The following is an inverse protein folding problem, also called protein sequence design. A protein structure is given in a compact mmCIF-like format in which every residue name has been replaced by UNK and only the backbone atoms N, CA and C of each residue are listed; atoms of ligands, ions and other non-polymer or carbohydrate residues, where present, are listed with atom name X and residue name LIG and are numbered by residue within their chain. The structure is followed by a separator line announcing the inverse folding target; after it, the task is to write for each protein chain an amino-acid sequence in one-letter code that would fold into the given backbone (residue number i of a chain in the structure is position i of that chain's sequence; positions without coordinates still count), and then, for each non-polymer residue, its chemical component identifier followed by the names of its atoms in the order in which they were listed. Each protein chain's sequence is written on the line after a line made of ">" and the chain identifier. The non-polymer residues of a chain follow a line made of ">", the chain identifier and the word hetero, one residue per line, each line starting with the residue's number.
data_IF_917163539502
#
_entry.id   IF_917163539502
#
_cell.length_a   1.000
_cell.length_b   1.000
_cell.length_c   1.000
_cell.angle_alpha   90.00
_cell.angle_beta   90.00
_cell.angle_gamma   90.00
#
_symmetry.space_group_name_H-M   'P 1'
#
loop_
_entity.id
_entity.type
_entity.pdbx_description
1 polymer ?
#
# COMPACT_ATOMS: atom_id res chain seq x y z
N UNK A 1 -42.20 110.34 -50.23
CA UNK A 1 -43.62 109.72 -50.79
C UNK A 1 -45.01 110.71 -49.71
N UNK A 2 -45.56 111.19 -49.92
CA UNK A 2 -46.78 112.07 -50.11
C UNK A 2 -47.34 112.00 -48.51
N UNK A 3 -47.74 112.91 -47.84
CA UNK A 3 -48.97 113.85 -49.02
C UNK A 3 -50.21 114.60 -47.82
N UNK A 4 -50.29 115.73 -47.79
CA UNK A 4 -51.29 115.98 -46.97
C UNK A 4 -51.02 117.13 -45.76
N UNK A 5 -50.93 117.97 -46.40
CA UNK A 5 -51.53 118.85 -46.92
C UNK A 5 -52.89 119.65 -46.46
N UNK A 6 -52.84 120.70 -46.42
CA UNK A 6 -53.40 121.81 -45.32
C UNK A 6 -55.35 121.92 -45.36
N UNK A 7 -56.40 123.17 -45.61
CA UNK A 7 -55.37 124.52 -45.10
C UNK A 7 -56.75 125.28 -44.59
N UNK A 8 -56.72 126.77 -44.94
CA UNK A 8 -57.87 127.37 -44.56
C UNK A 8 -57.64 128.39 -43.51
N UNK A 9 -57.49 129.35 -43.36
CA UNK A 9 -57.51 130.70 -44.41
C UNK A 9 -58.88 131.63 -43.50
N UNK A 10 -58.77 132.84 -43.69
CA UNK A 10 -59.78 133.81 -43.77
C UNK A 10 -60.45 134.09 -41.88
N UNK A 11 -60.38 135.48 -42.11
CA UNK A 11 -60.95 136.43 -42.77
C UNK A 11 -60.18 137.57 -41.99
N UNK A 12 -60.03 138.77 -42.35
CA UNK A 12 -60.89 139.27 -42.77
C UNK A 12 -61.91 140.31 -41.61
N UNK A 13 -62.15 141.38 -41.25
CA UNK A 13 -62.43 142.15 -41.93
C UNK A 13 -62.02 143.26 -41.02
N UNK A 14 -60.89 144.51 -41.37
CA UNK A 14 -61.86 145.80 -42.04
C UNK A 14 -62.92 146.42 -40.99
N UNK A 15 -62.84 147.70 -41.53
CA UNK A 15 -64.20 148.27 -41.36
C UNK A 15 -64.21 148.89 -39.75
N UNK A 16 -64.72 149.61 -39.35
CA UNK A 16 -65.54 151.07 -40.63
C UNK A 16 -65.91 152.09 -39.19
N UNK A 17 -65.13 153.25 -39.42
CA UNK A 17 -66.60 154.32 -39.19
C UNK A 17 -66.16 154.97 -37.37
N UNK A 18 -65.93 155.67 -37.35
CA UNK A 18 -65.99 157.12 -38.25
C UNK A 18 -67.25 157.94 -37.23
N UNK A 19 -67.12 158.46 -36.43
CA UNK A 19 -67.72 159.84 -35.94
C UNK A 19 -67.37 160.61 -35.96
N UNK A 20 -66.95 161.51 -36.61
CA UNK A 20 -67.43 163.27 -36.10
C UNK A 20 -69.00 163.40 -36.39
N UNK A 21 -69.41 164.11 -35.62
CA UNK A 21 -70.01 165.14 -36.43
C UNK A 21 -69.55 166.28 -35.60
N UNK A 22 -69.24 167.56 -35.38
CA UNK A 22 -69.82 168.66 -37.18
C UNK A 22 -70.86 169.46 -36.28
N UNK A 23 -70.41 170.36 -35.68
CA UNK A 23 -71.05 171.86 -35.83
C UNK A 23 -72.40 171.66 -35.78
N UNK A 24 -73.12 173.06 -35.07
CA UNK A 24 -74.03 173.91 -34.92
C UNK A 24 -74.23 174.91 -34.00
N UNK A 25 -73.59 175.82 -34.15
CA UNK A 25 -73.93 177.10 -34.73
C UNK A 25 -75.60 177.69 -34.12
N UNK A 26 -76.10 178.70 -34.14
CA UNK A 26 -77.21 179.55 -33.95
C UNK A 26 -77.10 180.01 -32.36
N UNK A 27 -76.95 181.21 -31.93
CA UNK A 27 -76.61 182.58 -32.62
C UNK A 27 -78.16 183.32 -32.55
N UNK A 28 -78.38 183.91 -31.45
CA UNK A 28 -78.78 185.01 -32.12
C UNK A 28 -80.83 185.15 -31.34
N UNK A 29 -80.88 185.53 -30.50
CA UNK A 29 -82.21 186.16 -30.00
C UNK A 29 -82.02 186.71 -28.94
N UNK A 30 -82.34 187.60 -27.96
CA UNK A 30 -83.06 188.73 -28.50
C UNK A 30 -82.61 190.01 -27.40
N UNK A 31 -82.10 191.14 -28.03
CA UNK A 31 -82.93 192.53 -27.99
C UNK A 31 -82.82 192.87 -26.23
N UNK A 32 -81.84 193.75 -25.88
CA UNK A 32 -81.94 195.28 -25.50
C UNK A 32 -81.98 195.29 -23.93
N UNK A 33 -81.93 196.12 -23.35
CA UNK A 33 -82.75 197.37 -22.41
C UNK A 33 -82.77 196.42 -21.08
N UNK A 34 -80.99 197.03 -20.98
CA UNK A 34 -81.56 197.85 -19.57
C UNK A 34 -81.18 199.79 -20.03
N UNK A 35 -82.46 200.57 -20.35
CA UNK A 35 -83.62 200.22 -20.20
C UNK A 35 -84.17 199.70 -18.99
N UNK A 36 -83.62 201.05 -17.85
CA UNK A 36 -84.29 201.22 -16.87
C UNK A 36 -85.53 200.51 -16.17
N UNK A 37 -84.83 200.29 -14.95
CA UNK A 37 -85.56 200.59 -13.61
C UNK A 37 -86.62 200.74 -13.36
N UNK A 38 -87.02 199.37 -12.55
CA UNK A 38 -88.23 199.06 -12.10
C UNK A 38 -88.84 197.72 -11.25
N UNK A 39 -88.34 196.51 -11.30
CA UNK A 39 -89.10 195.49 -11.06
C UNK A 39 -88.66 193.93 -10.60
N UNK A 40 -87.07 193.80 -11.00
CA UNK A 40 -86.42 192.76 -10.42
C UNK A 40 -85.89 192.47 -9.25
N UNK A 41 -86.23 192.91 -8.15
CA UNK A 41 -85.27 192.70 -6.92
C UNK A 41 -85.84 191.23 -6.03
N UNK A 42 -86.62 189.98 -6.96
CA UNK A 42 -86.36 188.97 -6.25
C UNK A 42 -86.38 187.72 -7.00
N UNK A 43 -86.33 188.22 -8.18
CA UNK A 43 -85.57 186.24 -8.96
C UNK A 43 -83.96 186.45 -9.21
N UNK A 44 -83.08 187.44 -8.71
CA UNK A 44 -81.99 186.99 -8.76
C UNK A 44 -81.40 186.12 -8.05
N UNK A 45 -81.82 186.00 -6.94
CA UNK A 45 -81.49 184.83 -5.73
C UNK A 45 -81.88 183.06 -6.66
N UNK A 46 -82.79 182.37 -7.26
CA UNK A 46 -83.39 181.28 -7.85
C UNK A 46 -82.41 180.85 -8.99
N UNK A 47 -81.97 181.63 -9.90
CA UNK A 47 -80.98 180.78 -10.78
C UNK A 47 -79.87 180.82 -10.16
N UNK A 48 -79.35 181.30 -9.07
CA UNK A 48 -77.60 181.46 -8.30
C UNK A 48 -78.09 179.95 -7.87
N UNK A 49 -79.21 179.80 -7.40
CA UNK A 49 -79.29 178.42 -6.79
C UNK A 49 -79.61 177.08 -7.55
N UNK A 50 -80.06 177.31 -8.54
CA UNK A 50 -80.23 176.17 -9.12
C UNK A 50 -78.86 176.09 -10.18
N UNK A 51 -77.91 176.85 -10.26
CA UNK A 51 -76.22 177.15 -10.92
C UNK A 51 -75.41 176.36 -9.97
N UNK A 52 -75.60 176.66 -8.47
CA UNK A 52 -75.15 176.11 -7.08
C UNK A 52 -75.10 174.58 -7.20
N UNK A 53 -76.62 174.17 -7.17
CA UNK A 53 -76.94 172.90 -7.61
C UNK A 53 -76.31 172.09 -8.87
N UNK A 54 -76.65 172.37 -10.03
CA UNK A 54 -75.90 172.01 -11.02
C UNK A 54 -74.55 171.57 -11.04
N UNK A 55 -73.68 172.89 -9.92
CA UNK A 55 -72.27 172.44 -9.82
C UNK A 55 -72.41 171.78 -8.80
N UNK A 56 -72.71 171.79 -7.84
CA UNK A 56 -73.03 170.17 -6.81
C UNK A 56 -73.22 169.22 -7.53
N UNK A 57 -73.86 168.95 -8.67
CA UNK A 57 -74.12 167.87 -8.96
C UNK A 57 -73.09 167.40 -9.73
N UNK A 58 -72.55 168.47 -10.50
CA UNK A 58 -71.07 168.31 -11.41
C UNK A 58 -69.87 167.62 -10.11
N UNK A 59 -69.77 168.40 -9.11
CA UNK A 59 -69.07 168.22 -8.11
C UNK A 59 -69.14 166.71 -7.64
N UNK A 60 -70.61 166.15 -7.44
CA UNK A 60 -70.67 165.01 -7.11
C UNK A 60 -70.46 163.81 -8.22
N UNK A 61 -70.82 163.94 -9.47
CA UNK A 61 -70.47 163.20 -10.39
C UNK A 61 -69.05 163.13 -10.64
N UNK A 62 -68.43 164.22 -10.33
CA UNK A 62 -66.43 163.95 -10.31
C UNK A 62 -66.26 163.44 -9.52
N UNK A 63 -66.74 163.69 -8.27
CA UNK A 63 -66.12 162.46 -7.03
C UNK A 63 -66.90 161.09 -6.81
N UNK A 64 -67.64 160.73 -8.13
CA UNK A 64 -68.08 159.57 -8.45
C UNK A 64 -67.23 158.98 -9.84
N UNK A 65 -67.17 159.56 -10.32
CA UNK A 65 -66.16 159.17 -11.31
C UNK A 65 -64.71 158.91 -10.82
N UNK A 66 -64.07 159.61 -10.62
CA UNK A 66 -62.81 159.57 -9.73
C UNK A 66 -62.98 158.26 -8.37
N UNK A 67 -64.38 158.13 -7.93
CA UNK A 67 -64.43 156.88 -6.86
C UNK A 67 -64.29 155.57 -8.36
N UNK A 68 -65.23 155.53 -9.33
CA UNK A 68 -65.32 154.70 -10.15
C UNK A 68 -64.05 154.11 -10.85
N UNK A 69 -63.30 155.43 -10.90
CA UNK A 69 -61.82 155.21 -11.75
C UNK A 69 -60.85 154.59 -10.26
N UNK A 70 -60.80 155.02 -9.15
CA UNK A 70 -60.13 154.23 -8.15
C UNK A 70 -60.84 152.96 -8.03
N UNK A 71 -62.17 152.53 -7.86
CA UNK A 71 -62.28 150.46 -8.43
C UNK A 71 -62.08 150.18 -9.30
N UNK A 72 -61.80 150.79 -10.79
CA UNK A 72 -61.32 150.22 -11.41
C UNK A 72 -60.12 150.00 -11.71
N UNK A 73 -59.50 151.36 -11.13
CA UNK A 73 -57.83 150.89 -11.06
C UNK A 73 -57.52 149.95 -9.87
N UNK A 74 -58.29 149.68 -8.93
CA UNK A 74 -58.04 148.53 -8.05
C UNK A 74 -58.53 147.34 -8.52
N UNK A 75 -59.64 147.12 -9.26
CA UNK A 75 -60.03 145.90 -10.38
C UNK A 75 -58.69 145.27 -11.25
N UNK A 76 -58.62 146.60 -12.13
CA UNK A 76 -57.09 146.31 -12.70
C UNK A 76 -55.67 145.65 -12.13
N UNK A 77 -55.82 145.75 -10.92
CA UNK A 77 -54.71 145.41 -10.29
C UNK A 77 -54.68 143.92 -9.49
N UNK A 78 -56.20 143.45 -9.42
CA UNK A 78 -56.94 142.52 -8.67
C UNK A 78 -56.52 141.37 -9.78
N UNK A 79 -57.57 141.73 -11.03
CA UNK A 79 -56.73 141.71 -12.33
C UNK A 79 -55.79 140.98 -13.06
N UNK A 80 -54.73 141.51 -12.80
CA UNK A 80 -53.22 141.25 -12.67
C UNK A 80 -52.75 139.99 -11.86
N UNK A 81 -53.23 140.79 -11.01
CA UNK A 81 -52.53 139.25 -9.48
C UNK A 81 -53.66 138.05 -9.36
N UNK A 82 -54.79 137.73 -10.51
CA UNK A 82 -55.28 136.65 -10.39
C UNK A 82 -54.35 136.09 -11.59
N UNK A 83 -54.25 136.78 -12.53
CA UNK A 83 -53.17 136.41 -14.32
C UNK A 83 -51.79 136.08 -13.76
N UNK A 84 -51.22 136.52 -12.65
CA UNK A 84 -50.00 136.04 -11.98
C UNK A 84 -50.47 135.07 -11.27
N UNK A 85 -51.07 134.24 -10.16
CA UNK A 85 -51.45 133.33 -10.03
C UNK A 85 -51.64 132.20 -11.13
N UNK A 86 -52.67 132.63 -11.73
CA UNK A 86 -53.20 131.62 -13.25
C UNK A 86 -51.81 130.74 -13.50
N UNK A 87 -50.74 132.42 -13.90
CA UNK A 87 -49.78 131.57 -14.42
C UNK A 87 -49.00 130.78 -13.95
N UNK A 88 -48.75 131.23 -12.59
CA UNK A 88 -47.91 130.12 -11.12
C UNK A 88 -48.87 128.63 -11.07
N UNK A 89 -49.93 128.81 -11.70
CA UNK A 89 -50.54 127.36 -11.29
C UNK A 89 -50.68 126.89 -12.39
N UNK A 90 -50.41 127.09 -13.50
CA UNK A 90 -50.40 126.39 -14.95
C UNK A 90 -48.44 125.56 -14.40
N UNK A 91 -47.63 127.02 -14.35
CA UNK A 91 -46.47 126.14 -14.15
C UNK A 91 -45.90 125.16 -13.18
N UNK A 92 -46.90 124.47 -12.25
CA UNK A 92 -46.74 124.22 -11.13
C UNK A 92 -47.43 123.00 -11.55
N UNK A 93 -48.94 123.19 -12.82
CA UNK A 93 -49.59 121.93 -13.13
C UNK A 93 -48.89 121.35 -14.12
N UNK A 94 -47.83 121.86 -15.06
CA UNK A 94 -46.83 121.93 -15.93
C UNK A 94 -45.32 120.64 -15.21
N UNK A 95 -45.37 121.33 -14.03
CA UNK A 95 -44.51 120.48 -13.47
C UNK A 95 -44.64 119.17 -12.73
N UNK A 96 -46.02 119.15 -11.73
CA UNK A 96 -47.24 117.86 -11.09
C UNK A 96 -46.77 116.89 -12.59
N UNK A 97 -47.23 117.32 -13.95
CA UNK A 97 -47.60 116.15 -15.00
C UNK A 97 -46.10 115.72 -15.56
N UNK A 98 -44.81 116.61 -15.23
CA UNK A 98 -43.88 116.14 -15.60
C UNK A 98 -43.11 115.18 -14.54
N UNK A 99 -43.20 115.08 -12.82
CA UNK A 99 -43.29 114.11 -11.98
C UNK A 99 -43.90 112.82 -12.32
N UNK A 100 -44.87 113.61 -12.74
CA UNK A 100 -46.24 111.90 -12.77
C UNK A 100 -45.76 111.39 -13.78
N UNK A 101 -45.22 111.74 -15.10
CA UNK A 101 -44.47 110.82 -16.07
C UNK A 101 -43.11 110.63 -15.64
N UNK A 102 -42.63 110.84 -14.61
CA UNK A 102 -41.29 110.53 -14.21
C UNK A 102 -41.48 109.15 -13.36
N UNK A 103 -42.49 109.45 -12.59
CA UNK A 103 -42.92 108.35 -11.51
C UNK A 103 -43.43 107.08 -12.23
N UNK A 104 -43.68 107.50 -13.53
CA UNK A 104 -44.69 106.46 -14.06
C UNK A 104 -43.98 105.69 -15.11
N UNK A 105 -42.75 106.23 -15.54
CA UNK A 105 -41.83 106.14 -16.33
C UNK A 105 -40.50 104.35 -15.16
N UNK A 106 -40.42 105.78 -13.67
CA UNK A 106 -39.53 104.61 -12.75
C UNK A 106 -40.23 103.68 -12.49
N UNK A 107 -41.95 103.33 -12.30
CA UNK A 107 -42.60 102.32 -12.15
C UNK A 107 -42.61 101.19 -13.05
N UNK A 108 -42.67 101.64 -14.20
CA UNK A 108 -42.43 100.68 -15.25
C UNK A 108 -40.91 100.10 -15.09
N UNK A 109 -40.28 100.80 -14.95
CA UNK A 109 -38.85 99.78 -14.92
C UNK A 109 -38.72 99.43 -14.03
N UNK A 110 -39.25 99.71 -12.89
CA UNK A 110 -39.37 98.49 -11.62
C UNK A 110 -40.12 97.20 -11.53
N UNK A 111 -41.51 97.46 -11.93
CA UNK A 111 -42.10 96.24 -13.38
C UNK A 111 -41.07 95.44 -13.72
N UNK A 112 -40.52 95.87 -14.79
CA UNK A 112 -39.88 95.30 -15.89
C UNK A 112 -38.94 94.35 -15.14
N UNK A 113 -37.64 94.89 -13.76
CA UNK A 113 -36.58 94.69 -13.16
C UNK A 113 -37.54 93.42 -12.20
N UNK A 114 -38.68 93.37 -12.02
CA UNK A 114 -39.25 92.57 -11.02
C UNK A 114 -39.41 91.64 -12.18
N UNK A 115 -40.15 91.24 -13.17
CA UNK A 115 -40.50 90.57 -13.96
C UNK A 115 -39.19 89.53 -14.48
N UNK A 116 -37.71 90.14 -14.83
CA UNK A 116 -36.51 90.03 -14.72
C UNK A 116 -36.51 89.10 -13.48
N UNK A 117 -36.34 89.33 -12.40
CA UNK A 117 -35.86 88.79 -11.23
C UNK A 117 -36.80 87.54 -10.73
N UNK A 118 -38.36 87.51 -10.91
CA UNK A 118 -39.13 86.18 -10.77
C UNK A 118 -38.63 85.32 -11.68
N UNK A 119 -38.30 85.77 -13.17
CA UNK A 119 -37.99 84.55 -13.88
C UNK A 119 -36.39 84.12 -13.85
N UNK A 120 -35.63 84.83 -13.03
CA UNK A 120 -34.53 84.34 -12.60
C UNK A 120 -34.44 83.36 -11.37
N UNK A 121 -35.75 83.80 -10.43
CA UNK A 121 -35.98 82.73 -9.47
C UNK A 121 -36.53 81.43 -9.73
N UNK A 122 -37.00 81.52 -10.30
CA UNK A 122 -37.89 80.13 -11.33
C UNK A 122 -36.94 79.46 -11.73
N UNK A 123 -35.94 80.34 -12.56
CA UNK A 123 -34.78 79.01 -12.90
C UNK A 123 -33.71 78.57 -11.78
N UNK A 124 -33.32 79.34 -10.91
CA UNK A 124 -32.64 78.47 -9.80
C UNK A 124 -33.61 77.92 -9.26
N UNK A 125 -34.75 77.76 -9.33
CA UNK A 125 -35.40 76.83 -8.09
C UNK A 125 -35.55 75.62 -9.45
N UNK A 126 -35.55 75.48 -10.10
CA UNK A 126 -35.69 74.52 -11.50
C UNK A 126 -34.20 73.65 -11.53
N UNK A 127 -33.08 74.76 -11.15
CA UNK A 127 -31.96 74.34 -10.97
C UNK A 127 -31.68 73.62 -9.58
N UNK A 128 -32.02 73.60 -8.76
CA UNK A 128 -32.06 73.25 -7.16
C UNK A 128 -32.96 72.24 -7.58
N UNK A 129 -34.07 71.85 -7.99
CA UNK A 129 -34.49 70.94 -8.08
C UNK A 129 -33.98 69.49 -8.63
N UNK A 130 -33.20 70.24 -10.12
CA UNK A 130 -32.16 69.37 -10.71
C UNK A 130 -30.92 68.61 -9.75
N UNK A 131 -30.41 69.46 -9.05
CA UNK A 131 -29.13 69.17 -8.71
C UNK A 131 -30.04 68.28 -7.42
N UNK A 132 -31.00 68.14 -6.56
CA UNK A 132 -31.65 67.52 -5.90
C UNK A 132 -31.74 66.38 -6.31
N UNK A 133 -32.44 66.08 -7.49
CA UNK A 133 -32.82 64.67 -7.87
C UNK A 133 -31.58 64.14 -8.21
N UNK A 134 -30.41 64.62 -8.75
CA UNK A 134 -29.13 64.10 -8.84
C UNK A 134 -28.41 64.01 -7.31
N UNK A 135 -28.44 64.39 -6.51
CA UNK A 135 -28.00 63.81 -5.37
C UNK A 135 -28.72 62.88 -5.08
N UNK A 136 -30.20 62.39 -5.02
CA UNK A 136 -30.63 61.67 -4.62
C UNK A 136 -30.66 59.83 -5.61
N UNK A 137 -30.05 60.27 -6.80
CA UNK A 137 -29.54 59.56 -7.46
C UNK A 137 -27.93 58.93 -6.74
N UNK A 138 -27.39 59.89 -6.86
CA UNK A 138 -26.31 59.38 -6.48
C UNK A 138 -26.14 58.85 -5.03
N UNK A 139 -26.83 59.25 -3.73
CA UNK A 139 -27.47 58.57 -2.67
C UNK A 139 -27.83 57.50 -2.94
N UNK A 140 -28.75 56.90 -4.03
CA UNK A 140 -28.96 55.54 -4.23
C UNK A 140 -28.14 54.48 -5.20
N UNK A 141 -27.22 55.16 -5.79
CA UNK A 141 -26.35 54.58 -6.38
C UNK A 141 -24.96 54.24 -5.24
N UNK A 142 -24.64 55.22 -4.29
CA UNK A 142 -23.55 54.55 -3.32
C UNK A 142 -23.87 53.72 -2.61
N UNK A 143 -25.62 53.45 -2.28
CA UNK A 143 -25.74 52.57 -1.40
C UNK A 143 -25.64 51.04 -1.93
N UNK A 144 -25.92 51.23 -3.68
CA UNK A 144 -25.61 50.07 -4.19
C UNK A 144 -24.31 49.41 -4.20
N UNK A 145 -23.59 50.52 -4.40
CA UNK A 145 -22.02 50.01 -4.81
C UNK A 145 -21.77 49.92 -2.93
N UNK A 146 -21.93 50.11 -2.17
CA UNK A 146 -21.71 49.92 -0.71
C UNK A 146 -22.38 48.05 -0.34
N UNK A 147 -23.68 48.11 -0.97
CA UNK A 147 -24.34 46.55 -0.76
C UNK A 147 -23.59 45.62 -1.73
N UNK A 148 -23.14 45.74 -2.88
CA UNK A 148 -22.26 44.92 -3.71
C UNK A 148 -20.76 44.92 -3.30
N UNK A 149 -20.44 45.89 -2.26
CA UNK A 149 -18.54 45.56 -1.83
C UNK A 149 -18.71 45.11 -0.62
N UNK A 150 -19.29 45.01 -0.13
CA UNK A 150 -20.04 44.05 1.25
C UNK A 150 -20.05 42.53 0.70
N UNK A 151 -20.85 42.31 -0.33
CA UNK A 151 -21.41 41.36 -0.53
C UNK A 151 -19.41 40.12 -1.62
N UNK A 152 -19.08 41.09 -2.28
CA UNK A 152 -18.11 40.77 -2.19
C UNK A 152 -16.87 40.30 -1.27
N UNK A 153 -16.87 41.03 -0.73
CA UNK A 153 -15.81 41.07 1.06
C UNK A 153 -16.52 39.85 1.82
N UNK A 154 -17.31 39.20 1.56
CA UNK A 154 -18.13 38.18 2.02
C UNK A 154 -17.20 36.74 1.17
N UNK A 155 -17.64 36.90 -0.22
CA UNK A 155 -17.43 36.37 -1.19
C UNK A 155 -15.97 35.86 -1.11
N UNK A 156 -14.64 36.88 -0.92
CA UNK A 156 -13.70 36.39 -0.71
C UNK A 156 -13.38 36.05 0.40
N UNK A 157 -14.07 36.46 1.61
CA UNK A 157 -13.59 35.26 2.71
C UNK A 157 -14.28 34.08 2.66
N UNK A 158 -15.18 33.45 1.90
CA UNK A 158 -15.67 32.40 2.10
C UNK A 158 -14.42 31.82 0.89
N UNK A 159 -13.92 32.26 -0.24
CA UNK A 159 -13.01 31.83 -0.75
C UNK A 159 -11.70 31.48 0.18
N UNK A 160 -11.19 32.22 0.87
CA UNK A 160 -9.93 32.13 1.85
C UNK A 160 -10.06 31.30 2.74
N UNK A 161 -11.52 30.90 3.25
CA UNK A 161 -11.75 29.22 3.74
C UNK A 161 -11.79 28.25 3.50
N UNK A 162 -12.49 28.77 1.93
CA UNK A 162 -12.46 27.47 1.25
C UNK A 162 -10.79 27.12 0.66
N UNK A 163 -10.16 27.73 0.27
CA UNK A 163 -8.51 27.77 -0.24
C UNK A 163 -7.58 26.91 1.13
N UNK A 164 -7.98 27.57 2.36
CA UNK A 164 -7.52 27.27 3.52
C UNK A 164 -7.76 25.74 3.88
N UNK A 165 -9.12 25.64 3.75
CA UNK A 165 -9.61 23.99 3.92
C UNK A 165 -9.16 23.16 2.59
N UNK A 166 -8.64 23.55 1.74
CA UNK A 166 -8.13 23.01 0.35
C UNK A 166 -6.53 22.42 0.26
N UNK A 167 -5.69 23.48 1.02
CA UNK A 167 -4.06 23.17 1.43
C UNK A 167 -4.49 22.14 2.27
N UNK A 168 -5.03 22.08 3.36
CA UNK A 168 -4.86 21.36 4.60
C UNK A 168 -4.96 20.20 4.19
N UNK A 169 -6.69 19.66 2.74
CA UNK A 169 -6.46 18.54 2.46
C UNK A 169 -5.64 18.26 1.81
N UNK A 170 -4.79 18.81 0.54
CA UNK A 170 -3.61 19.08 0.29
C UNK A 170 -2.45 18.08 0.89
N UNK A 171 -1.85 18.93 2.25
CA UNK A 171 -0.65 18.45 3.26
C UNK A 171 -1.60 16.71 3.54
N UNK A 172 -2.53 16.62 3.68
CA UNK A 172 -3.24 15.18 4.13
C UNK A 172 -2.93 14.43 3.11
N UNK A 173 -3.28 14.50 2.20
CA UNK A 173 -2.71 13.32 0.95
C UNK A 173 -1.47 13.42 0.83
N UNK A 174 -0.24 14.39 0.86
CA UNK A 174 0.92 14.37 0.89
C UNK A 174 1.41 13.00 1.87
N UNK A 175 0.86 13.52 3.54
CA UNK A 175 1.64 12.91 4.32
C UNK A 175 1.15 11.01 4.25
N UNK A 176 -0.47 10.86 3.87
CA UNK A 176 -0.66 9.59 3.51
C UNK A 176 0.16 9.17 2.59
N UNK A 177 0.25 9.22 1.05
CA UNK A 177 1.36 9.36 0.39
C UNK A 177 2.38 8.87 0.77
N UNK A 178 3.04 9.88 1.35
CA UNK A 178 4.87 9.46 1.89
C UNK A 178 4.50 8.40 2.90
N UNK A 179 3.64 7.77 3.86
CA UNK A 179 3.31 6.54 4.66
C UNK A 179 2.80 5.33 3.95
N UNK A 180 2.12 5.37 2.48
CA UNK A 180 2.21 4.91 1.73
C UNK A 180 3.24 4.23 1.29
N UNK A 181 4.20 5.19 0.72
CA UNK A 181 5.68 4.61 0.20
C UNK A 181 6.31 4.06 1.50
N UNK A 182 6.21 4.43 2.44
CA UNK A 182 7.06 3.35 3.78
C UNK A 182 6.69 2.42 3.96
N UNK A 183 5.41 2.58 3.46
CA UNK A 183 4.67 0.98 3.78
C UNK A 183 5.17 -0.37 2.73
N UNK A 184 5.31 0.36 0.90
CA UNK A 184 5.96 -0.08 -0.18
C UNK A 184 7.35 -0.42 0.16
N UNK A 185 8.16 0.02 1.17
CA UNK A 185 10.02 -0.23 1.18
C UNK A 185 9.75 -1.05 1.98
N UNK A 186 8.91 -0.95 3.38
CA UNK A 186 8.88 -2.22 4.20
C UNK A 186 8.34 -3.96 3.71
N UNK A 187 7.55 -3.37 2.72
CA UNK A 187 6.89 -4.95 1.64
C UNK A 187 8.53 -5.76 1.31
N UNK A 188 8.58 -4.23 0.71
CA UNK A 188 10.01 -4.76 -0.71
C UNK A 188 10.99 -5.54 0.64
N UNK A 189 11.64 -4.88 1.58
CA UNK A 189 12.83 -5.18 2.48
C UNK A 189 11.90 -6.63 2.98
N UNK A 190 10.84 -7.15 3.42
CA UNK A 190 10.35 -8.32 3.93
C UNK A 190 10.05 -9.42 2.64
N UNK A 191 9.71 -9.28 1.87
CA UNK A 191 10.04 -9.81 0.12
C UNK A 191 11.51 -10.02 -0.10
N UNK A 192 12.31 -9.29 -0.08
CA UNK A 192 13.60 -9.65 -0.33
C UNK A 192 14.19 -10.94 0.49
N UNK A 193 14.01 -10.67 2.23
CA UNK A 193 14.08 -11.70 3.44
C UNK A 193 13.54 -12.69 2.93
N UNK A 194 12.17 -12.80 2.87
CA UNK A 194 11.79 -14.18 2.33
C UNK A 194 12.48 -15.08 0.97
N UNK A 195 13.03 -14.02 0.62
CA UNK A 195 13.72 -14.56 -1.35
C UNK A 195 14.91 -15.07 -0.28
N UNK A 196 15.50 -14.59 0.33
CA UNK A 196 16.94 -15.04 1.17
C UNK A 196 16.44 -16.17 1.87
N UNK A 197 15.41 -16.45 2.70
CA UNK A 197 15.47 -17.54 3.10
C UNK A 197 14.83 -18.87 2.19
N UNK A 198 13.99 -18.64 1.31
CA UNK A 198 13.85 -19.40 0.43
C UNK A 198 15.17 -20.47 -0.37
N UNK A 199 15.99 -18.85 -0.34
CA UNK A 199 17.32 -19.68 -0.91
C UNK A 199 18.30 -20.24 -0.08
N UNK A 200 18.29 -20.25 1.23
CA UNK A 200 19.15 -20.86 2.31
C UNK A 200 18.30 -22.36 2.16
N UNK A 201 17.02 -22.49 2.39
CA UNK A 201 16.12 -23.14 2.79
C UNK A 201 16.39 -24.60 1.48
N UNK A 202 16.67 -24.14 -0.03
CA UNK A 202 16.62 -24.61 -1.24
C UNK A 202 18.41 -24.92 -1.09
N UNK A 203 19.32 -24.47 -0.83
CA UNK A 203 20.64 -24.79 -0.85
C UNK A 203 20.64 -25.80 0.36
N UNK A 204 20.26 -25.73 1.91
CA UNK A 204 19.86 -27.01 2.60
C UNK A 204 19.45 -28.32 2.14
N UNK A 205 17.98 -28.08 1.48
CA UNK A 205 17.62 -29.29 0.40
C UNK A 205 18.50 -30.11 -0.26
N UNK A 206 19.39 -29.32 -1.19
CA UNK A 206 20.28 -30.21 -2.20
C UNK A 206 21.37 -30.53 -1.21
N UNK A 207 22.00 -30.04 0.12
CA UNK A 207 23.05 -30.76 0.38
C UNK A 207 22.40 -31.79 1.37
N UNK A 208 20.97 -31.81 1.87
CA UNK A 208 20.43 -33.10 2.40
C UNK A 208 20.42 -34.47 1.07
N UNK A 209 19.77 -33.79 -0.16
CA UNK A 209 19.44 -34.90 -0.94
C UNK A 209 21.15 -35.35 -1.54
N UNK A 210 21.92 -34.70 -1.53
CA UNK A 210 23.55 -35.17 -1.46
C UNK A 210 23.89 -36.19 -0.46
N UNK A 211 23.38 -36.38 1.15
CA UNK A 211 23.50 -36.68 1.73
C UNK A 211 23.08 -38.35 1.78
N UNK A 212 21.65 -37.75 1.54
CA UNK A 212 21.16 -39.01 1.27
C UNK A 212 21.37 -40.29 -0.02
N UNK A 213 21.59 -39.56 -1.10
CA UNK A 213 22.48 -40.04 -2.17
C UNK A 213 23.92 -40.96 -1.78
N UNK A 214 24.77 -40.28 -1.21
CA UNK A 214 25.89 -40.85 -0.81
C UNK A 214 25.90 -42.00 0.35
N UNK A 215 24.86 -41.63 1.06
CA UNK A 215 24.14 -43.17 2.34
C UNK A 215 23.58 -44.29 1.25
N UNK A 216 23.08 -43.84 0.35
CA UNK A 216 22.32 -44.81 -0.52
C UNK A 216 23.85 -45.83 -1.04
N UNK A 217 24.62 -44.99 -1.47
CA UNK A 217 25.66 -45.33 -2.45
C UNK A 217 26.20 -46.36 -1.36
N UNK A 218 26.54 -45.37 -0.05
CA UNK A 218 27.47 -46.46 0.92
C UNK A 218 26.31 -48.13 1.28
N UNK A 219 25.47 -47.83 1.58
CA UNK A 219 24.34 -49.09 1.64
C UNK A 219 24.84 -49.79 0.29
N UNK A 220 24.65 -49.48 -0.64
CA UNK A 220 24.75 -50.04 -1.74
C UNK A 220 26.29 -51.09 -1.38
N UNK A 221 27.32 -50.42 -1.74
CA UNK A 221 28.31 -50.71 -0.91
C UNK A 221 28.51 -51.69 0.47
N UNK A 222 27.54 -51.63 1.16
CA UNK A 222 27.83 -52.54 2.35
C UNK A 222 27.01 -53.88 1.91
N UNK A 223 25.59 -54.06 1.32
CA UNK A 223 25.28 -55.03 0.34
C UNK A 223 26.39 -55.79 -0.44
N UNK A 224 26.94 -54.94 -0.83
CA UNK A 224 28.07 -56.14 -1.91
C UNK A 224 28.85 -56.40 -1.14
N UNK A 225 29.20 -56.24 -0.42
CA UNK A 225 30.34 -56.54 0.74
C UNK A 225 29.38 -58.02 1.29
N UNK A 226 28.37 -57.86 2.12
CA UNK A 226 27.33 -58.99 2.33
C UNK A 226 27.21 -59.77 1.52
N UNK A 227 27.08 -59.42 0.48
CA UNK A 227 27.10 -61.16 -0.77
C UNK A 227 28.23 -61.84 -1.10
N UNK A 228 29.66 -60.86 -0.80
CA UNK A 228 31.14 -61.53 -1.11
C UNK A 228 30.83 -62.28 0.56
N UNK A 229 31.11 -62.04 1.70
CA UNK A 229 30.80 -62.59 3.04
C UNK A 229 30.40 -64.02 2.83
N UNK A 230 28.66 -63.76 2.09
CA UNK A 230 27.99 -64.94 1.73
C UNK A 230 28.91 -65.70 0.94
N UNK A 231 29.65 -65.70 -0.07
CA UNK A 231 29.86 -66.62 -1.18
C UNK A 231 30.93 -66.66 -0.18
N UNK A 232 32.01 -66.13 0.36
CA UNK A 232 32.91 -66.42 0.70
C UNK A 232 32.82 -67.85 1.61
N UNK A 233 31.84 -67.58 2.79
CA UNK A 233 31.31 -68.20 3.59
C UNK A 233 31.15 -69.68 3.34
N UNK A 234 30.31 -70.03 1.83
CA UNK A 234 29.70 -70.91 1.57
C UNK A 234 31.54 -71.71 0.48
N UNK A 235 31.98 -70.97 0.10
CA UNK A 235 33.13 -71.86 -0.49
C UNK A 235 34.24 -72.69 0.85
N UNK A 236 34.26 -71.39 1.91
CA UNK A 236 35.03 -71.82 3.14
C UNK A 236 34.16 -73.54 3.56
N UNK A 237 33.34 -73.49 3.91
CA UNK A 237 32.10 -74.60 4.30
C UNK A 237 31.72 -76.19 3.45
N UNK A 238 31.94 -75.62 1.75
CA UNK A 238 32.80 -76.64 1.00
C UNK A 238 34.18 -77.19 1.08
N UNK A 239 34.93 -76.37 1.34
CA UNK A 239 36.45 -76.54 1.36
C UNK A 239 36.50 -77.35 2.92
N UNK A 240 36.12 -77.22 3.91
CA UNK A 240 35.99 -77.85 5.40
C UNK A 240 35.44 -79.48 4.67
N UNK A 241 33.89 -79.51 4.04
CA UNK A 241 33.40 -81.01 3.83
C UNK A 241 34.38 -81.24 2.92
N UNK A 242 34.77 -81.04 1.86
CA UNK A 242 36.12 -81.59 1.34
C UNK A 242 37.23 -82.02 2.04
N UNK A 243 37.74 -81.40 2.85
CA UNK A 243 39.01 -81.86 3.71
C UNK A 243 38.67 -82.66 4.93
N UNK A 244 37.14 -82.75 5.35
CA UNK A 244 36.72 -83.91 5.99
C UNK A 244 36.42 -85.35 5.37
N UNK A 245 36.33 -85.15 4.09
CA UNK A 245 35.92 -86.45 3.50
C UNK A 245 37.36 -86.82 2.86
N UNK A 246 38.83 -86.21 2.79
CA UNK A 246 39.83 -86.32 2.68
C UNK A 246 40.31 -86.94 4.09
N UNK A 247 40.09 -86.09 4.83
CA UNK A 247 40.70 -86.82 6.33
C UNK A 247 39.79 -88.62 6.22
N UNK A 248 38.59 -88.64 6.29
CA UNK A 248 37.85 -89.74 6.33
C UNK A 248 38.61 -90.90 5.52
N UNK A 249 38.48 -90.68 4.10
CA UNK A 249 39.44 -91.62 3.15
C UNK A 249 41.18 -91.65 3.68
N UNK A 250 41.85 -90.98 4.29
CA UNK A 250 43.07 -91.50 4.40
C UNK A 250 42.88 -92.25 6.00
N UNK A 251 42.39 -91.95 6.71
CA UNK A 251 41.75 -92.97 7.87
C UNK A 251 41.46 -94.17 7.34
N UNK A 252 41.01 -94.35 6.41
CA UNK A 252 40.34 -95.80 5.74
C UNK A 252 41.74 -96.56 5.34
N UNK A 253 42.22 -96.04 4.70
CA UNK A 253 43.21 -95.78 3.72
C UNK A 253 44.30 -96.84 4.95
N UNK A 254 45.03 -95.96 6.06
CA UNK A 254 45.68 -96.38 7.09
C UNK A 254 45.20 -97.31 8.05
N UNK A 255 43.65 -97.40 7.95
CA UNK A 255 42.99 -98.56 8.71
C UNK A 255 43.72 -100.03 7.93
N UNK A 256 43.66 -99.92 6.75
CA UNK A 256 42.90 -100.86 5.48
C UNK A 256 44.84 -101.68 5.72
N UNK A 257 45.77 -100.03 5.65
CA UNK A 257 47.55 -100.96 5.67
C UNK A 257 47.39 -101.75 6.70
N UNK A 258 47.09 -101.10 7.66
CA UNK A 258 47.49 -101.75 9.03
C UNK A 258 46.78 -103.09 9.12
N UNK A 259 45.70 -103.37 9.23
CA UNK A 259 44.73 -104.74 8.58
C UNK A 259 45.76 -105.42 7.74
N UNK A 260 46.22 -105.30 6.80
CA UNK A 260 46.79 -106.00 5.46
C UNK A 260 48.33 -106.32 6.48
N UNK A 261 48.93 -105.19 6.81
CA UNK A 261 50.46 -105.54 7.45
C UNK A 261 50.05 -106.90 8.73
N UNK A 262 49.27 -106.77 9.57
CA UNK A 262 48.79 -107.30 10.76
C UNK A 262 48.42 -108.97 10.00
N UNK A 263 47.72 -108.82 8.94
CA UNK A 263 47.23 -110.35 8.47
C UNK A 263 48.36 -111.34 7.68
N UNK A 264 49.15 -110.28 7.41
CA UNK A 264 50.43 -110.58 6.42
C UNK A 264 51.56 -111.37 7.95
N UNK A 265 52.01 -110.43 9.02
CA UNK A 265 52.28 -110.69 10.07
C UNK A 265 52.04 -112.31 10.36
N UNK A 266 50.40 -112.98 10.91
CA UNK A 266 49.97 -113.60 11.28
C UNK A 266 50.19 -114.60 10.21
N UNK A 267 50.41 -114.42 8.86
CA UNK A 267 50.49 -115.35 7.87
C UNK A 267 52.18 -116.02 7.99
N UNK A 268 52.50 -114.71 7.71
CA UNK A 268 54.26 -115.61 8.45
C UNK A 268 54.76 -116.18 9.62
N UNK A 269 54.02 -115.73 11.06
CA UNK A 269 54.15 -116.83 11.84
C UNK A 269 53.71 -118.11 11.98
N UNK A 270 52.52 -118.02 10.94
CA UNK A 270 51.50 -119.72 11.03
C UNK A 270 52.75 -120.36 9.78
N UNK A 271 53.07 -119.57 9.37
CA UNK A 271 54.03 -120.71 8.57
C UNK A 271 55.75 -120.89 8.85
N UNK A 272 55.94 -119.93 9.35
CA UNK A 272 57.77 -120.08 9.84
C UNK A 272 58.03 -120.79 10.84
N UNK A 273 56.89 -120.87 11.79
CA UNK A 273 56.97 -121.69 13.13
C UNK A 273 57.44 -123.48 12.89
N UNK A 274 56.93 -123.85 11.59
CA UNK A 274 57.08 -125.27 11.15
C UNK A 274 58.82 -125.32 11.02
N UNK A 275 58.93 -124.61 10.20
CA UNK A 275 60.59 -124.45 9.63
C UNK A 275 61.45 -124.43 11.04
N UNK A 276 60.96 -123.41 11.92
CA UNK A 276 61.86 -123.05 13.53
C UNK A 276 61.91 -124.09 14.42
N UNK A 277 60.44 -125.07 14.21
CA UNK A 277 60.37 -126.17 14.80
C UNK A 277 61.22 -127.15 14.70
N UNK A 278 61.31 -127.53 12.93
CA UNK A 278 62.37 -128.49 12.48
C UNK A 278 63.90 -128.64 12.62
N UNK A 279 64.09 -127.32 12.49
CA UNK A 279 65.32 -126.71 12.80
C UNK A 279 66.11 -126.07 14.29
N UNK A 280 65.25 -125.79 15.19
CA UNK A 280 65.77 -125.67 16.81
C UNK A 280 66.13 -126.76 17.57
N UNK A 281 65.72 -127.95 16.87
CA UNK A 281 67.33 -128.91 17.96
C UNK A 281 66.27 -129.76 18.72
N UNK A 282 64.91 -130.30 18.37
CA UNK A 282 64.05 -131.34 19.35
C UNK A 282 64.60 -132.48 18.37
N UNK A 283 66.22 -132.61 18.68
CA UNK A 283 66.73 -133.69 18.83
C UNK A 283 67.10 -134.37 19.67
N UNK A 284 66.20 -134.81 20.40
CA UNK A 284 65.66 -135.40 21.84
C UNK A 284 64.28 -136.40 21.31
N UNK A 285 63.73 -136.16 20.27
CA UNK A 285 62.16 -136.44 20.14
C UNK A 285 63.29 -137.44 18.56
N UNK A 286 62.69 -138.01 18.46
CA UNK A 286 63.20 -139.48 17.41
C UNK A 286 62.64 -139.48 16.70
N UNK A 287 62.44 -140.52 15.51
CA UNK A 287 61.19 -140.12 14.04
C UNK A 287 60.27 -139.20 14.71
N UNK A 288 59.98 -138.48 13.48
CA UNK A 288 59.06 -137.28 13.51
C UNK A 288 57.06 -137.90 13.99
N UNK A 289 57.22 -139.14 13.41
CA UNK A 289 56.24 -139.94 13.47
C UNK A 289 56.39 -141.44 15.11
N UNK A 290 57.13 -140.92 15.41
CA UNK A 290 57.30 -141.27 16.62
C UNK A 290 57.02 -140.35 18.25
N UNK A 291 55.49 -140.86 19.04
CA UNK A 291 55.13 -140.25 20.39
C UNK A 291 55.91 -139.63 20.94
N UNK A 292 55.78 -138.32 20.53
CA UNK A 292 56.47 -137.22 22.00
C UNK A 292 57.13 -137.79 23.11
N UNK A 293 56.19 -138.09 24.01
CA UNK A 293 56.49 -139.29 25.21
C UNK A 293 56.15 -137.61 26.07
N UNK A 294 55.92 -138.23 27.47
CA UNK A 294 55.49 -137.03 28.79
C UNK A 294 56.49 -136.64 28.77
N UNK A 295 58.21 -136.47 28.85
CA UNK A 295 59.42 -135.88 28.89
C UNK A 295 59.54 -134.97 28.32
N UNK A 296 59.25 -134.93 26.88
CA UNK A 296 59.65 -133.93 26.10
C UNK A 296 58.35 -133.24 25.38
N UNK A 297 57.02 -133.55 26.10
CA UNK A 297 55.64 -132.65 25.42
C UNK A 297 56.00 -131.72 25.53
N UNK A 298 55.94 -131.20 27.11
CA UNK A 298 56.14 -129.75 27.47
C UNK A 298 57.35 -128.82 26.85
N UNK A 299 58.38 -129.61 26.65
CA UNK A 299 59.37 -128.68 25.30
C UNK A 299 58.73 -128.41 23.96
N UNK A 300 57.96 -129.43 23.26
CA UNK A 300 57.54 -129.37 21.80
C UNK A 300 56.23 -128.12 22.47
N UNK A 301 55.58 -128.16 22.93
CA UNK A 301 54.27 -127.44 23.50
C UNK A 301 55.06 -126.35 23.98
N UNK A 302 55.75 -126.13 24.51
CA UNK A 302 56.21 -124.69 24.97
C UNK A 302 56.86 -123.94 24.25
N UNK A 303 57.70 -124.98 22.86
CA UNK A 303 57.75 -123.68 21.78
C UNK A 303 56.73 -123.38 20.76
N UNK A 304 55.55 -124.13 20.70
CA UNK A 304 54.25 -124.02 20.41
C UNK A 304 53.49 -123.30 20.62
N UNK A 305 53.50 -123.07 22.31
CA UNK A 305 52.45 -121.87 23.09
C UNK A 305 53.51 -120.71 22.64
N UNK A 306 55.15 -120.67 22.64
CA UNK A 306 55.58 -119.58 22.67
C UNK A 306 56.04 -118.65 21.35
N UNK A 307 56.34 -119.01 20.03
CA UNK A 307 56.38 -119.15 18.83
C UNK A 307 55.01 -119.43 17.77
N UNK A 308 53.87 -120.13 18.34
CA UNK A 308 53.15 -119.70 17.52
C UNK A 308 51.63 -119.04 18.27
N UNK A 309 51.50 -119.99 19.38
CA UNK A 309 49.94 -119.35 19.79
C UNK A 309 50.04 -118.21 20.82
N UNK A 310 50.80 -117.62 21.42
CA UNK A 310 50.88 -116.23 21.93
C UNK A 310 51.13 -115.27 21.03
N UNK A 311 52.20 -115.16 19.90
CA UNK A 311 51.58 -114.24 18.91
C UNK A 311 50.52 -114.38 18.22
N UNK A 312 50.00 -115.17 17.75
CA UNK A 312 48.96 -114.81 17.14
C UNK A 312 47.61 -114.85 18.35
N UNK A 313 47.83 -114.49 19.45
CA UNK A 313 47.28 -114.78 20.62
C UNK A 313 45.89 -116.10 20.70
N UNK A 314 46.52 -116.98 20.89
CA UNK A 314 45.58 -118.46 20.48
C UNK A 314 45.59 -118.58 22.18
N UNK A 315 44.93 -119.54 22.64
CA UNK A 315 44.83 -120.14 24.36
C UNK A 315 45.62 -121.15 23.90
N UNK A 316 46.41 -121.73 24.47
CA UNK A 316 47.17 -122.82 24.39
C UNK A 316 46.59 -124.28 25.11
N UNK A 317 45.64 -123.91 25.78
CA UNK A 317 44.43 -125.08 26.71
C UNK A 317 43.63 -125.30 25.40
N UNK A 318 43.25 -124.29 24.68
CA UNK A 318 42.06 -124.67 23.23
C UNK A 318 42.53 -125.04 22.12
N UNK A 319 44.04 -125.02 22.09
CA UNK A 319 45.02 -125.68 21.33
C UNK A 319 45.36 -126.87 21.55
N UNK A 320 45.55 -127.59 22.98
CA UNK A 320 45.61 -128.33 23.43
C UNK A 320 44.32 -129.67 23.10
N UNK A 321 43.53 -129.15 23.17
CA UNK A 321 42.17 -129.67 23.81
C UNK A 321 41.65 -129.97 22.16
N UNK A 322 42.09 -129.23 20.96
CA UNK A 322 42.35 -129.68 19.77
C UNK A 322 43.11 -130.42 19.55
N UNK A 323 43.80 -130.57 19.66
CA UNK A 323 45.28 -131.54 19.53
C UNK A 323 45.14 -132.80 19.84
N UNK A 324 44.42 -133.16 20.76
CA UNK A 324 43.80 -134.02 21.65
C UNK A 324 42.44 -134.77 21.20
N UNK A 325 41.90 -133.78 20.41
CA UNK A 325 40.31 -134.60 20.38
C UNK A 325 41.01 -135.21 18.89
N UNK A 326 41.94 -134.25 18.21
CA UNK A 326 42.06 -134.48 16.54
C UNK A 326 42.77 -136.00 16.48
N UNK A 327 43.42 -136.47 17.56
CA UNK A 327 44.73 -137.09 17.39
C UNK A 327 45.00 -138.36 18.67
N UNK A 328 44.16 -138.42 19.90
CA UNK A 328 44.40 -138.93 20.82
C UNK A 328 42.83 -138.97 21.81
N UNK A 329 42.00 -139.81 20.95
CA UNK A 329 40.67 -139.65 21.36
C UNK A 329 40.13 -139.15 22.63
N UNK A 330 40.78 -137.65 22.49
CA UNK A 330 40.27 -136.40 23.57
C UNK A 330 41.34 -136.49 24.97
N UNK A 331 42.09 -137.73 25.30
CA UNK A 331 43.05 -137.15 26.51
C UNK A 331 44.02 -136.53 26.53
N UNK A 332 43.62 -135.28 27.25
CA UNK A 332 45.35 -134.41 27.81
C UNK A 332 45.90 -134.91 28.92
N UNK A 333 46.87 -134.35 28.67
CA UNK A 333 47.34 -133.82 27.56
C UNK A 333 48.04 -135.23 26.65
N UNK A 334 48.08 -134.94 25.42
CA UNK A 334 48.04 -135.83 24.39
C UNK A 334 49.72 -136.08 23.98
N UNK A 335 50.15 -136.22 25.37
CA UNK A 335 51.55 -137.08 24.88
C UNK A 335 52.07 -138.45 24.31
N UNK A 336 50.80 -138.82 23.78
CA UNK A 336 50.84 -139.63 22.36
C UNK A 336 51.12 -139.58 20.99
N UNK A 337 50.74 -137.81 21.05
CA UNK A 337 50.68 -137.27 19.65
C UNK A 337 52.02 -137.00 19.06
N UNK A 338 52.82 -136.71 18.11
CA UNK A 338 53.57 -137.18 17.15
C UNK A 338 53.83 -135.81 16.81
N UNK A 339 55.64 -135.69 16.36
CA UNK A 339 55.51 -134.25 15.96
C UNK A 339 54.60 -133.94 15.12
N UNK A 340 54.92 -134.94 13.81
CA UNK A 340 54.21 -134.25 12.80
C UNK A 340 52.75 -133.75 12.79
N UNK A 341 51.81 -134.52 13.91
CA UNK A 341 50.20 -134.30 14.11
C UNK A 341 50.22 -133.11 14.73
N UNK A 342 51.59 -132.52 16.14
CA UNK A 342 51.88 -131.22 16.14
C UNK A 342 51.74 -130.23 15.18
N UNK A 343 52.49 -130.57 14.40
CA UNK A 343 52.40 -129.40 13.23
C UNK A 343 51.73 -129.47 12.32
N UNK A 344 50.56 -130.22 11.90
CA UNK A 344 49.74 -130.32 11.35
C UNK A 344 48.34 -129.54 11.99
N UNK A 345 48.44 -130.17 13.73
CA UNK A 345 47.17 -129.53 14.24
C UNK A 345 47.58 -128.10 14.55
N UNK A 346 48.91 -127.69 14.44
CA UNK A 346 49.33 -126.47 14.82
C UNK A 346 48.67 -125.68 13.27
N UNK A 347 48.98 -126.29 12.35
CA UNK A 347 49.27 -125.37 10.80
C UNK A 347 47.28 -125.30 11.05
N UNK A 348 46.76 -126.38 11.21
CA UNK A 348 45.31 -126.16 10.81
C UNK A 348 44.59 -125.49 12.07
N UNK A 349 45.05 -125.37 13.19
CA UNK A 349 44.40 -124.43 13.96
C UNK A 349 44.83 -122.97 13.96
N UNK A 350 45.84 -122.58 13.26
CA UNK A 350 46.61 -121.14 13.13
C UNK A 350 45.76 -120.75 11.85
N UNK A 351 45.45 -121.81 11.23
CA UNK A 351 45.01 -121.32 9.44
C UNK A 351 43.30 -120.66 10.07
N UNK A 352 43.06 -121.73 10.79
CA UNK A 352 41.45 -121.55 11.31
C UNK A 352 41.19 -120.05 12.00
N UNK A 353 42.44 -119.86 12.83
CA UNK A 353 42.06 -118.57 13.76
C UNK A 353 42.42 -117.49 12.94
N UNK A 354 43.29 -117.71 11.99
CA UNK A 354 43.93 -116.79 10.68
C UNK A 354 42.51 -116.53 10.02
N UNK A 355 41.62 -117.06 9.67
CA UNK A 355 40.62 -117.13 8.83
C UNK A 355 39.38 -116.65 9.46
N UNK A 356 39.33 -116.64 10.88
CA UNK A 356 38.81 -115.95 12.33
C UNK A 356 38.98 -114.47 12.02
N UNK A 357 40.36 -114.57 12.14
CA UNK A 357 40.97 -113.00 12.05
C UNK A 357 41.08 -112.21 11.43
N UNK A 358 40.61 -113.04 10.15
CA UNK A 358 40.99 -112.22 8.76
C UNK A 358 39.90 -113.18 7.56
N UNK A 359 38.73 -112.56 7.61
CA UNK A 359 37.85 -113.33 6.92
C UNK A 359 37.94 -112.77 5.63
N UNK A 360 37.97 -113.97 4.48
CA UNK A 360 37.37 -113.33 3.26
C UNK A 360 36.04 -113.59 3.19
N UNK A 361 35.72 -112.33 2.73
CA UNK A 361 34.17 -112.19 2.38
C UNK A 361 33.18 -112.11 2.86
N UNK A 362 33.25 -111.70 4.26
CA UNK A 362 32.05 -111.36 5.18
C UNK A 362 31.55 -112.51 6.02
N UNK A 363 32.52 -113.72 6.50
CA UNK A 363 32.23 -114.61 7.33
C UNK A 363 32.25 -114.27 8.71
N UNK A 364 31.58 -115.13 9.38
CA UNK A 364 31.74 -114.84 10.92
C UNK A 364 33.30 -114.83 11.49
N UNK A 365 33.80 -113.68 11.61
CA UNK A 365 34.82 -113.14 12.09
C UNK A 365 34.82 -111.77 12.85
N UNK A 366 36.31 -111.16 12.56
CA UNK A 366 36.80 -109.80 13.06
C UNK A 366 36.06 -108.30 11.81
N UNK A 367 35.59 -107.45 11.93
CA UNK A 367 35.28 -106.34 11.48
C UNK A 367 36.81 -105.60 11.22
N UNK A 368 36.88 -104.74 10.56
CA UNK A 368 37.86 -103.95 10.51
C UNK A 368 37.66 -102.69 11.54
N UNK A 369 36.56 -102.59 12.13
CA UNK A 369 35.79 -101.48 13.72
C UNK A 369 36.35 -102.62 14.61
N UNK A 370 36.55 -103.82 14.55
CA UNK A 370 37.16 -104.79 15.65
C UNK A 370 38.58 -104.96 15.98
N UNK A 371 39.43 -104.69 14.84
CA UNK A 371 40.65 -104.36 15.28
C UNK A 371 41.22 -102.72 15.39
N UNK A 372 40.26 -101.90 14.78
CA UNK A 372 40.49 -100.60 15.14
C UNK A 372 40.25 -100.44 16.79
N UNK A 373 39.48 -100.86 17.03
CA UNK A 373 38.79 -100.75 18.76
C UNK A 373 40.08 -101.13 19.42
N UNK A 374 40.71 -102.68 19.01
CA UNK A 374 41.73 -103.29 19.74
C UNK A 374 42.84 -102.56 19.13
N UNK A 375 43.17 -101.52 18.53
CA UNK A 375 44.64 -100.72 18.64
C UNK A 375 45.36 -101.72 17.33
N UNK A 376 44.79 -102.57 16.51
CA UNK A 376 45.61 -103.14 15.90
C UNK A 376 46.73 -104.69 16.62
N UNK A 377 46.56 -104.51 17.81
CA UNK A 377 47.03 -105.92 18.48
C UNK A 377 45.88 -106.68 19.28
N UNK A 378 46.12 -108.00 19.10
CA UNK A 378 45.12 -108.99 19.31
C UNK A 378 44.50 -109.08 21.06
N UNK A 379 45.67 -108.89 22.08
CA UNK A 379 45.57 -109.06 23.51
C UNK A 379 44.64 -107.98 23.44
N UNK A 380 44.24 -107.07 22.89
CA UNK A 380 43.41 -106.39 23.38
C UNK A 380 42.26 -105.90 22.68
N UNK A 381 41.90 -107.54 21.70
CA UNK A 381 40.64 -107.58 21.49
C UNK A 381 40.17 -108.08 22.93
N UNK A 382 38.40 -108.14 22.78
CA UNK A 382 37.57 -108.79 24.03
C UNK A 382 37.53 -109.86 23.82
N UNK A 383 37.59 -110.65 25.15
CA UNK A 383 37.49 -112.49 25.14
C UNK A 383 36.53 -113.21 24.37
N UNK A 384 35.41 -112.75 23.51
CA UNK A 384 34.71 -113.12 23.31
C UNK A 384 35.09 -113.28 21.50
N UNK A 385 35.90 -112.37 21.34
CA UNK A 385 36.65 -111.45 19.65
C UNK A 385 37.55 -112.89 19.52
N UNK A 386 38.34 -113.04 20.69
CA UNK A 386 39.42 -114.07 20.13
C UNK A 386 39.35 -115.26 20.07
N UNK A 387 40.13 -115.87 18.44
CA UNK A 387 39.82 -117.60 18.52
C UNK A 387 39.71 -118.59 19.40
N UNK A 388 38.69 -118.91 19.44
CA UNK A 388 38.41 -120.38 19.78
C UNK A 388 38.25 -121.64 19.35
N UNK A 389 38.38 -122.61 19.18
CA UNK A 389 38.21 -123.97 18.53
C UNK A 389 36.83 -124.40 19.18
N UNK A 390 35.93 -123.72 18.87
CA UNK A 390 34.45 -125.21 18.82
C UNK A 390 34.42 -126.77 18.30
N UNK A 391 33.95 -127.54 19.23
CA UNK A 391 33.93 -128.94 19.09
C UNK A 391 33.17 -129.24 17.54
#
# INVERSE_FOLDING_TARGET
>A
TNNGGPPRFGGGRSLLFGMKPVVVLVGAYAVLATGAWGFLLPFSMGLSQEVQKLEQEVGRLEAAVDRLSVEVDELEIQVDRYEEQNEKLEENNEEFARQIALLNASNAEYEAQNGILNSSIAELENQNDRLNASNSEYESLNAALNETNAELTEQVDALKVINANLSATADEYSRLNDELREEVDRINLLNQNLINQLEELNNSTEQLKSEVESLSAFNSDLNTILSFIEEEAEQVDQTYEKLAAILAQQIDQNRGIAIDTLSLTYQQISTEWVCKLRVSGLSAVGSPNSPIGAGEYNEVMGYVGRDLLVPLCLDFTNFELFLARRFNDGITPPIDATVDEVVSAGTEYSTDAFDHYFPRDGNDGLTDEDWASAEYDCKNLPPGKLYVWEE
#
